data_IF_697151974951
#
_entry.id   IF_697151974951
#
_cell.length_a   1.000
_cell.length_b   1.000
_cell.length_c   1.000
_cell.angle_alpha   90.00
_cell.angle_beta   90.00
_cell.angle_gamma   90.00
#
_symmetry.space_group_name_H-M   'P 1'
#
loop_
_entity.id
_entity.type
_entity.pdbx_description
1 polymer ?
#
# COMPACT_ATOMS: atom_id res chain seq x y z
N UNK A 1 -18.17 -20.13 -9.73
CA UNK A 1 -18.11 -18.57 -10.36
C UNK A 1 -16.95 -18.10 -9.69
N UNK A 2 -17.17 -17.99 -8.13
CA UNK A 2 -16.16 -16.79 -7.68
C UNK A 2 -14.67 -17.26 -7.66
N UNK A 3 -13.92 -17.96 -7.77
CA UNK A 3 -12.62 -18.88 -7.86
C UNK A 3 -12.15 -18.31 -9.02
N UNK A 4 -12.92 -18.48 -9.90
CA UNK A 4 -12.29 -18.05 -11.26
C UNK A 4 -11.99 -16.59 -11.55
N UNK A 5 -12.99 -15.59 -11.10
CA UNK A 5 -12.85 -14.13 -10.62
C UNK A 5 -11.92 -13.98 -9.92
N UNK A 6 -11.39 -14.33 -8.64
CA UNK A 6 -10.16 -14.26 -7.89
C UNK A 6 -9.16 -13.94 -8.85
N UNK A 7 -9.18 -15.81 -8.82
CA UNK A 7 -8.09 -16.16 -9.56
C UNK A 7 -7.53 -15.24 -10.84
N UNK A 8 -8.39 -14.85 -11.69
CA UNK A 8 -8.17 -13.67 -12.64
C UNK A 8 -7.87 -12.02 -12.24
N UNK A 9 -8.48 -11.67 -11.19
CA UNK A 9 -8.16 -10.47 -10.45
C UNK A 9 -6.72 -10.69 -10.23
N UNK A 10 -6.80 -11.72 -9.21
CA UNK A 10 -5.00 -12.00 -8.58
C UNK A 10 -4.13 -11.84 -9.89
N UNK A 11 -4.44 -12.41 -10.94
CA UNK A 11 -3.32 -12.62 -12.24
C UNK A 11 -3.65 -10.88 -12.74
N UNK A 12 -4.31 -10.28 -13.09
CA UNK A 12 -4.23 -8.89 -13.42
C UNK A 12 -3.21 -8.06 -12.44
N UNK A 13 -3.32 -8.27 -11.30
CA UNK A 13 -2.60 -7.61 -9.94
C UNK A 13 -0.89 -8.26 -10.53
N UNK A 14 -0.96 -9.50 -10.72
CA UNK A 14 0.51 -9.90 -10.52
C UNK A 14 1.19 -9.19 -11.72
N UNK A 15 0.31 -9.04 -13.10
CA UNK A 15 0.59 -8.97 -14.64
C UNK A 15 0.88 -7.28 -14.72
N UNK A 16 0.32 -6.36 -13.73
CA UNK A 16 0.13 -4.92 -13.80
C UNK A 16 0.82 -3.94 -12.61
N UNK A 17 0.42 -3.91 -11.03
CA UNK A 17 1.02 -3.23 -10.42
C UNK A 17 2.06 -4.08 -9.74
N UNK A 18 2.29 -5.90 -9.21
CA UNK A 18 3.22 -6.27 -8.96
C UNK A 18 4.74 -6.23 -10.15
N UNK A 19 4.49 -6.74 -11.40
CA UNK A 19 4.89 -6.35 -12.03
C UNK A 19 5.67 -4.91 -12.38
N UNK A 20 5.31 -3.94 -12.29
CA UNK A 20 5.48 -2.82 -12.19
C UNK A 20 6.36 -2.24 -11.14
N UNK A 21 6.32 -2.65 -10.23
CA UNK A 21 7.28 -2.29 -8.67
C UNK A 21 8.30 -3.80 -8.93
N UNK A 22 8.45 -4.65 -9.46
CA UNK A 22 9.41 -5.32 -9.41
C UNK A 22 10.26 -4.78 -10.92
N UNK A 23 9.98 -4.66 -11.91
CA UNK A 23 10.42 -3.44 -12.58
C UNK A 23 11.35 -2.24 -12.44
N UNK A 24 10.27 -1.64 -11.40
CA UNK A 24 11.26 -0.57 -10.66
C UNK A 24 12.65 -0.64 -9.40
N UNK A 25 12.23 -2.19 -9.36
CA UNK A 25 13.17 -2.79 -8.26
C UNK A 25 14.49 -3.56 -9.02
N UNK A 26 14.18 -4.08 -9.95
CA UNK A 26 15.36 -4.49 -11.33
C UNK A 26 15.85 -2.97 -11.74
N UNK A 27 15.11 -1.75 -12.36
CA UNK A 27 15.93 -0.34 -12.37
C UNK A 27 16.66 -0.07 -11.57
N UNK A 28 16.30 0.43 -10.35
CA UNK A 28 16.91 0.33 -9.25
C UNK A 28 18.19 0.13 -8.95
N UNK A 29 18.43 -1.47 -9.01
CA UNK A 29 19.63 -2.47 -8.91
C UNK A 29 20.18 -2.14 -9.70
N UNK A 30 20.00 -1.71 -11.23
CA UNK A 30 20.93 -1.72 -12.66
C UNK A 30 21.34 -0.33 -12.23
N UNK A 31 20.24 0.68 -11.77
CA UNK A 31 20.53 2.35 -11.33
C UNK A 31 20.15 2.77 -10.43
N UNK A 32 21.00 2.78 -9.23
CA UNK A 32 21.41 2.85 -7.98
C UNK A 32 20.68 4.81 -7.65
N UNK A 33 19.48 5.46 -7.48
CA UNK A 33 19.49 6.76 -6.95
C UNK A 33 20.10 6.94 -5.96
N UNK A 34 20.12 8.41 -5.65
CA UNK A 34 20.57 8.94 -4.53
C UNK A 34 19.48 8.66 -3.34
N UNK A 35 19.39 7.53 -2.69
CA UNK A 35 18.99 7.35 -1.16
C UNK A 35 19.21 8.35 -0.11
N UNK A 36 18.41 8.53 0.56
CA UNK A 36 18.44 9.68 1.23
C UNK A 36 19.38 8.23 2.72
N UNK A 37 18.41 7.35 2.35
CA UNK A 37 19.02 6.46 4.03
C UNK A 37 18.86 5.14 3.43
N UNK A 38 19.94 4.22 4.22
CA UNK A 38 19.93 2.70 3.67
C UNK A 38 18.53 1.59 3.41
N UNK A 39 17.83 2.31 4.30
CA UNK A 39 16.47 1.40 4.75
C UNK A 39 15.28 1.53 3.46
N UNK A 40 15.69 2.43 2.43
CA UNK A 40 14.81 2.94 1.06
C UNK A 40 15.62 1.96 0.05
N UNK A 41 16.66 1.97 0.17
CA UNK A 41 17.50 0.97 -0.60
C UNK A 41 16.53 -0.30 -0.48
N UNK A 42 16.92 -1.20 1.02
CA UNK A 42 16.65 -2.44 1.34
C UNK A 42 15.76 -2.67 1.15
N UNK A 43 14.21 -1.71 1.15
CA UNK A 43 12.74 -1.53 0.88
C UNK A 43 12.67 -2.11 -0.24
N UNK A 44 13.50 -1.83 -1.59
CA UNK A 44 13.13 -1.83 -3.19
C UNK A 44 13.81 -3.27 -3.17
N UNK A 45 14.56 -4.19 -2.34
CA UNK A 45 15.54 -5.25 -3.06
C UNK A 45 14.32 -6.13 -3.48
N UNK A 46 14.12 -7.22 -3.90
CA UNK A 46 13.42 -7.85 -4.75
C UNK A 46 12.99 -9.22 -3.87
N UNK A 47 13.98 -9.11 -2.66
CA UNK A 47 13.64 -9.90 -2.12
C UNK A 47 13.39 -9.40 -0.71
N UNK A 48 12.98 -8.52 0.08
CA UNK A 48 11.70 -7.75 0.33
C UNK A 48 10.64 -7.30 -0.17
N UNK A 49 10.65 -7.42 -1.67
CA UNK A 49 9.18 -7.21 -2.13
C UNK A 49 8.07 -8.24 -3.06
N UNK A 50 9.05 -9.15 -2.85
CA UNK A 50 8.42 -10.48 -3.28
C UNK A 50 7.93 -11.38 -2.33
N UNK A 51 7.54 -10.98 -1.13
CA UNK A 51 6.75 -12.28 0.01
C UNK A 51 5.52 -11.12 0.19
N UNK A 52 6.20 -9.32 0.05
CA UNK A 52 4.81 -8.40 0.01
C UNK A 52 3.67 -8.99 -1.37
N UNK A 53 4.58 -8.79 -1.95
CA UNK A 53 4.01 -8.96 -3.76
C UNK A 53 2.99 -10.27 -3.80
N UNK A 54 3.34 -10.97 -3.27
CA UNK A 54 2.93 -12.56 -3.29
C UNK A 54 1.60 -12.79 -2.07
N UNK A 55 2.01 -12.14 -1.01
CA UNK A 55 0.96 -11.59 -0.21
C UNK A 55 -0.13 -10.50 -0.75
N UNK A 56 0.33 -10.00 -1.73
CA UNK A 56 -0.79 -8.77 -2.55
C UNK A 56 -1.32 -10.11 -3.49
N UNK A 57 -0.97 -10.55 -4.09
CA UNK A 57 -1.64 -11.66 -5.17
C UNK A 57 -2.83 -12.22 -4.18
N UNK A 58 -2.34 -13.14 -3.35
CA UNK A 58 -2.77 -13.79 -2.49
C UNK A 58 -4.12 -13.00 -1.89
N UNK A 59 -3.96 -11.89 -1.28
CA UNK A 59 -5.40 -10.91 -0.90
C UNK A 59 -5.87 -10.47 -1.54
N UNK A 60 -5.59 -10.00 -3.02
CA UNK A 60 -6.75 -9.92 -4.23
C UNK A 60 -7.62 -10.96 -4.76
N UNK A 61 -6.94 -12.43 -4.14
CA UNK A 61 -7.49 -13.61 -4.41
C UNK A 61 -8.77 -13.64 -3.38
N UNK A 62 -8.48 -13.51 -2.46
CA UNK A 62 -8.91 -13.60 -1.23
C UNK A 62 -10.35 -12.95 -0.83
N UNK A 63 -10.34 -11.04 -1.24
CA UNK A 63 -10.77 -10.38 -1.43
C UNK A 63 -11.91 -10.65 -2.49
N UNK A 64 -12.19 -10.89 -4.01
CA UNK A 64 -12.96 -11.64 -4.43
C UNK A 64 -13.60 -12.97 -4.01
N UNK A 65 -12.78 -13.94 -3.59
CA UNK A 65 -13.16 -15.31 -3.28
C UNK A 65 -14.10 -15.32 -2.33
N UNK A 66 -14.46 -14.11 -1.34
CA UNK A 66 -14.70 -13.78 0.12
C UNK A 66 -15.93 -12.59 -0.17
N UNK A 67 -16.36 -12.23 -1.10
CA UNK A 67 -16.92 -11.64 -1.47
C UNK A 67 -17.19 -9.72 -1.00
N UNK A 68 -15.53 -9.76 -0.65
CA UNK A 68 -15.53 -8.15 -0.19
C UNK A 68 -15.85 -7.13 -1.06
N UNK A 69 -15.16 -7.24 -2.10
CA UNK A 69 -15.11 -6.28 -3.13
C UNK A 69 -15.80 -7.10 -4.49
N UNK A 70 -16.59 -6.05 -4.91
CA UNK A 70 -17.26 -5.58 -6.02
C UNK A 70 -16.39 -6.13 -7.25
N UNK A 71 -17.35 -7.19 -8.07
CA UNK A 71 -16.49 -7.21 -9.61
C UNK A 71 -16.14 -5.81 -10.42
N UNK A 72 -15.03 -6.15 -10.01
CA UNK A 72 -14.29 -5.12 -10.98
C UNK A 72 -14.30 -4.63 -13.08
N UNK A 73 -14.93 -6.08 -13.29
CA UNK A 73 -15.42 -6.07 -14.67
C UNK A 73 -16.76 -5.49 -14.75
N UNK A 74 -17.41 -5.38 -13.64
CA UNK A 74 -18.96 -5.04 -13.65
C UNK A 74 -18.89 -3.32 -13.29
N UNK A 75 -17.74 -3.23 -12.81
CA UNK A 75 -17.64 -1.38 -12.58
C UNK A 75 -17.25 -0.51 -13.51
N UNK A 76 -17.74 0.53 -13.52
CA UNK A 76 -17.30 1.87 -14.64
C UNK A 76 -15.57 1.42 -14.35
N UNK A 77 -14.65 1.12 -15.14
CA UNK A 77 -13.35 1.40 -15.05
C UNK A 77 -12.85 2.73 -14.85
N UNK A 78 -13.80 3.72 -15.87
CA UNK A 78 -13.27 4.77 -16.10
C UNK A 78 -13.33 6.18 -15.06
N UNK A 79 -14.63 5.45 -13.69
CA UNK A 79 -15.06 5.79 -12.50
C UNK A 79 -14.38 6.07 -11.73
N UNK A 80 -13.50 4.91 -11.32
CA UNK A 80 -13.29 4.24 -10.28
C UNK A 80 -11.59 4.77 -10.69
N UNK A 81 -11.12 4.66 -11.78
CA UNK A 81 -9.76 5.33 -11.75
C UNK A 81 -10.25 6.76 -11.56
N UNK A 82 -10.91 7.41 -12.26
CA UNK A 82 -11.11 9.09 -11.71
C UNK A 82 -10.98 9.12 -10.11
N UNK A 83 -11.50 8.14 -9.83
CA UNK A 83 -12.01 8.42 -7.95
C UNK A 83 -10.90 8.44 -7.45
N UNK A 84 -10.11 7.16 -7.81
CA UNK A 84 -8.87 6.76 -7.51
C UNK A 84 -7.64 7.49 -7.14
N UNK A 85 -7.73 8.44 -8.34
CA UNK A 85 -6.62 9.16 -8.86
C UNK A 85 -6.55 10.41 -8.07
N UNK A 86 -8.47 11.27 -8.36
CA UNK A 86 -8.52 12.35 -7.44
C UNK A 86 -8.57 12.37 -6.05
N UNK A 87 -8.85 10.97 -5.21
CA UNK A 87 -8.35 10.98 -4.11
C UNK A 87 -7.04 10.86 -4.02
N UNK A 88 -6.21 10.19 -4.28
CA UNK A 88 -4.80 10.45 -4.46
C UNK A 88 -4.55 11.44 -4.41
N UNK A 89 -4.55 12.43 -5.29
CA UNK A 89 -4.13 13.86 -5.33
C UNK A 89 -4.83 14.79 -3.80
N UNK A 90 -5.35 14.32 -3.71
CA UNK A 90 -6.22 15.08 -2.77
C UNK A 90 -5.75 14.68 -1.21
N UNK A 91 -5.66 13.65 -1.28
CA UNK A 91 -4.69 13.22 0.26
C UNK A 91 -3.30 13.37 0.02
N UNK A 92 -3.00 13.47 -1.34
CA UNK A 92 -1.24 14.03 -1.66
C UNK A 92 -1.01 15.49 -0.63
N UNK A 93 -2.12 16.21 -1.64
CA UNK A 93 -1.96 17.72 -1.17
C UNK A 93 -2.30 18.25 -0.09
N UNK A 94 -3.46 17.13 0.51
CA UNK A 94 -3.33 17.31 2.41
C UNK A 94 -2.55 17.17 3.17
N UNK A 95 -1.42 15.95 2.94
CA UNK A 95 -0.02 15.22 3.58
C UNK A 95 0.88 16.68 3.00
N UNK A 96 0.72 16.90 1.93
CA UNK A 96 1.72 18.15 1.86
C UNK A 96 1.36 19.57 2.11
N UNK A 97 0.59 20.04 2.96
CA UNK A 97 0.07 20.78 3.25
C UNK A 97 0.24 20.53 5.11
N UNK A 98 -0.28 19.46 5.47
CA UNK A 98 0.23 19.06 6.62
C UNK A 98 1.59 19.25 7.00
N UNK A 99 2.60 18.33 6.55
CA UNK A 99 4.11 18.70 6.66
C UNK A 99 4.58 20.16 6.12
N UNK A 100 3.80 21.19 5.47
CA UNK A 100 4.42 22.26 5.51
C UNK A 100 4.30 23.32 6.68
N UNK A 101 3.11 22.69 7.43
CA UNK A 101 2.42 23.57 8.13
C UNK A 101 3.45 23.13 9.72
N UNK A 102 3.30 21.70 10.12
CA UNK A 102 3.45 20.74 10.85
C UNK A 102 5.42 20.86 11.10
N UNK A 103 6.16 21.14 9.92
CA UNK A 103 7.60 20.52 9.90
C UNK A 103 8.04 18.99 9.93
N UNK A 104 6.91 18.10 9.85
CA UNK A 104 7.48 17.11 10.17
C UNK A 104 8.66 16.40 9.49
N UNK A 105 8.48 16.21 8.44
CA UNK A 105 9.98 16.07 7.34
C UNK A 105 11.27 16.57 7.41
N UNK A 106 11.37 17.75 8.35
CA UNK A 106 11.95 18.42 8.65
C UNK A 106 12.98 17.65 10.32
N UNK A 107 11.94 17.41 11.12
CA UNK A 107 12.01 17.15 12.49
C UNK A 107 12.64 15.72 12.32
N UNK A 108 12.19 14.78 11.01
CA UNK A 108 12.61 13.35 10.96
C UNK A 108 13.89 13.40 10.44
N UNK A 109 14.14 14.18 9.48
CA UNK A 109 15.34 14.49 8.72
C UNK A 109 16.75 15.17 10.01
N UNK A 110 16.29 15.86 10.64
CA UNK A 110 17.00 15.89 11.44
C UNK A 110 17.43 15.18 13.15
N UNK A 111 16.64 14.36 13.22
CA UNK A 111 16.78 13.40 14.20
C UNK A 111 17.81 12.31 13.22
N UNK A 112 17.65 11.97 11.76
CA UNK A 112 18.50 10.75 10.68
C UNK A 112 19.35 11.72 10.93
N UNK A 113 19.81 12.85 10.76
CA UNK A 113 21.03 13.80 10.54
C UNK A 113 21.39 13.61 8.81
N UNK A 114 19.95 13.93 8.21
CA UNK A 114 20.23 13.92 6.74
C UNK A 114 19.46 15.06 6.24
N UNK A 115 19.91 15.52 5.19
CA UNK A 115 19.13 16.71 4.80
C UNK A 115 17.99 16.83 4.57
N UNK A 116 17.11 15.31 3.78
CA UNK A 116 16.03 15.25 2.68
C UNK A 116 15.54 13.65 3.76
N UNK A 117 14.43 13.72 3.80
CA UNK A 117 13.87 11.93 4.10
C UNK A 117 13.45 12.17 2.47
N UNK A 118 13.50 12.66 1.90
CA UNK A 118 12.73 12.37 -0.07
C UNK A 118 13.70 12.39 -0.83
N UNK A 119 13.21 11.53 -1.77
CA UNK A 119 14.23 10.83 -3.04
C UNK A 119 14.08 12.44 -3.89
N UNK A 120 15.12 12.72 -4.44
CA UNK A 120 14.94 13.85 -5.37
C UNK A 120 13.92 13.12 -6.52
N UNK A 121 13.22 14.10 -7.34
CA UNK A 121 13.17 14.21 -8.49
C UNK A 121 13.93 13.96 -9.75
N UNK A 122 13.90 12.67 -10.58
CA UNK A 122 12.49 12.03 -11.29
C UNK A 122 12.45 10.84 -10.42
N UNK A 123 13.25 10.11 -9.85
CA UNK A 123 13.78 8.66 -9.36
C UNK A 123 12.50 9.18 -8.05
N UNK A 124 12.02 9.63 -7.31
CA UNK A 124 10.96 9.73 -6.56
C UNK A 124 9.46 9.34 -6.99
N UNK A 125 9.42 9.36 -7.88
CA UNK A 125 7.90 9.17 -9.51
C UNK A 125 7.77 7.80 -8.98
N UNK A 126 9.01 6.89 -9.55
CA UNK A 126 9.17 5.49 -9.55
C UNK A 126 9.02 4.78 -8.37
N UNK A 127 10.14 5.45 -7.62
CA UNK A 127 10.49 5.17 -6.28
C UNK A 127 9.15 4.78 -5.30
N UNK A 128 8.02 5.93 -5.05
CA UNK A 128 7.37 5.85 -4.21
C UNK A 128 5.93 5.05 -4.80
N UNK A 129 6.28 5.10 -6.45
CA UNK A 129 4.65 4.00 -6.95
C UNK A 129 5.55 3.20 -6.65
N UNK A 130 6.20 2.28 -6.47
CA UNK A 130 6.33 1.11 -6.08
C UNK A 130 6.51 0.45 -4.70
N UNK A 131 6.88 1.78 -3.97
CA UNK A 131 6.71 2.19 -2.58
C UNK A 131 5.46 1.78 -2.23
N UNK A 132 4.37 2.69 -2.72
CA UNK A 132 2.73 2.34 -2.39
C UNK A 132 2.55 1.06 -2.89
N UNK A 133 2.49 0.78 -3.90
CA UNK A 133 2.11 -1.23 -4.28
C UNK A 133 2.94 -1.71 -2.63
N UNK A 134 3.55 -1.79 -2.00
CA UNK A 134 4.06 -2.84 -1.30
C UNK A 134 3.47 -2.27 0.07
N UNK A 135 3.28 -0.96 0.24
CA UNK A 135 2.78 -0.33 1.59
C UNK A 135 1.46 -0.96 1.33
N UNK A 136 0.57 -0.63 0.13
CA UNK A 136 -0.71 -1.26 0.06
C UNK A 136 -0.75 -2.69 0.43
N UNK A 137 -0.10 -3.59 -0.39
CA UNK A 137 -0.10 -5.15 0.19
C UNK A 137 0.37 -5.08 1.79
N UNK A 138 1.13 -4.44 2.24
CA UNK A 138 1.34 -4.82 4.01
C UNK A 138 0.35 -4.50 4.82
N UNK A 139 -0.11 -2.95 3.93
CA UNK A 139 -1.14 -3.13 5.40
C UNK A 139 -2.82 -2.77 5.26
N UNK A 140 -3.05 -3.48 3.54
CA UNK A 140 -4.42 -3.81 3.29
C UNK A 140 -4.46 -4.44 2.92
N UNK A 141 -3.75 -5.20 1.57
CA UNK A 141 -4.64 -5.90 1.07
C UNK A 141 -3.99 -7.07 1.34
N UNK A 142 -3.02 -7.34 2.59
CA UNK A 142 -2.53 -8.61 3.33
C UNK A 142 -3.64 -9.18 4.42
N UNK A 143 -3.70 -8.21 5.14
CA UNK A 143 -4.13 -7.97 6.73
C UNK A 143 -6.13 -8.11 6.54
N UNK A 144 -6.67 -6.94 5.56
CA UNK A 144 -7.53 -6.70 5.61
C UNK A 144 -8.12 -7.92 4.86
N UNK A 145 -7.33 -8.69 3.21
CA UNK A 145 -8.60 -9.54 2.81
C UNK A 145 -8.05 -10.82 3.37
N UNK A 146 -7.12 -11.28 4.25
CA UNK A 146 -7.32 -12.27 5.38
C UNK A 146 -8.13 -12.42 6.31
N UNK A 147 -8.12 -11.16 6.91
CA UNK A 147 -9.34 -10.79 8.42
C UNK A 147 -10.60 -10.85 8.01
N UNK A 148 -11.08 -10.37 7.09
CA UNK A 148 -11.88 -10.47 5.97
C UNK A 148 -12.67 -12.07 5.48
N UNK A 149 -11.42 -12.76 4.84
CA UNK A 149 -12.00 -14.20 4.63
C UNK A 149 -12.66 -15.06 5.79
N UNK A 150 -11.44 -14.80 6.55
CA UNK A 150 -11.53 -15.50 8.06
C UNK A 150 -12.73 -15.20 8.89
N UNK A 151 -13.12 -14.03 9.39
CA UNK A 151 -14.25 -13.48 10.55
C UNK A 151 -15.01 -13.62 9.49
N UNK A 152 -15.30 -12.81 8.62
CA UNK A 152 -16.91 -12.77 7.93
C UNK A 152 -17.34 -13.86 6.83
N UNK A 153 -16.43 -14.47 5.98
CA UNK A 153 -16.70 -15.80 5.28
C UNK A 153 -16.90 -17.22 6.58
N UNK A 154 -15.27 -17.49 6.87
CA UNK A 154 -15.43 -18.84 7.71
C UNK A 154 -16.04 -18.55 9.22
N UNK A 155 -16.22 -17.59 10.15
CA UNK A 155 -16.60 -17.43 11.05
C UNK A 155 -17.96 -17.24 11.00
N UNK A 156 -18.15 -15.82 11.10
CA UNK A 156 -19.26 -15.94 10.90
C UNK A 156 -20.71 -15.99 9.58
N UNK A 157 -20.25 -16.62 8.38
CA UNK A 157 -20.83 -17.79 7.38
C UNK A 157 -20.96 -16.41 6.42
N UNK A 158 -20.82 -15.14 5.94
CA UNK A 158 -21.07 -13.81 5.89
C UNK A 158 -22.49 -13.16 6.42
N UNK A 159 -22.67 -13.07 7.84
CA UNK A 159 -23.63 -12.45 8.62
C UNK A 159 -22.67 -11.26 9.42
N UNK A 160 -23.06 -10.24 9.55
CA UNK A 160 -22.36 -9.19 9.51
C UNK A 160 -21.40 -8.60 8.88
N UNK A 161 -21.42 -8.87 7.69
CA UNK A 161 -20.32 -8.54 6.72
C UNK A 161 -19.83 -6.88 6.86
N UNK A 162 -20.98 -6.36 6.80
CA UNK A 162 -20.54 -4.40 6.65
C UNK A 162 -19.47 -4.18 8.27
N UNK A 163 -20.26 -5.03 9.42
CA UNK A 163 -19.81 -4.29 10.65
C UNK A 163 -18.21 -4.76 10.96
N UNK A 164 -17.97 -6.18 10.06
CA UNK A 164 -16.24 -6.58 9.92
C UNK A 164 -15.79 -5.73 9.20
N UNK A 165 -16.14 -5.29 7.78
CA UNK A 165 -15.32 -4.73 7.21
C UNK A 165 -15.41 -3.20 7.41
N UNK A 166 -16.16 -2.32 8.33
CA UNK A 166 -15.85 -1.18 8.76
C UNK A 166 -15.09 -1.46 9.67
N UNK A 167 -14.84 -2.47 10.41
CA UNK A 167 -13.97 -2.33 11.74
C UNK A 167 -12.72 -2.57 11.15
N UNK A 168 -12.53 -3.29 10.23
CA UNK A 168 -11.20 -3.64 10.06
C UNK A 168 -10.41 -2.86 9.14
N UNK A 169 -11.25 -1.71 8.34
CA UNK A 169 -11.31 0.13 7.64
C UNK A 169 -10.71 0.76 8.89
N UNK A 170 -11.20 0.65 10.09
CA UNK A 170 -10.81 1.30 10.86
C UNK A 170 -9.74 1.27 11.50
N UNK A 171 -9.50 0.01 11.94
CA UNK A 171 -8.58 -0.63 12.45
C UNK A 171 -7.34 -0.56 11.70
N UNK A 172 -7.15 -0.96 10.00
CA UNK A 172 -6.05 -0.84 9.25
C UNK A 172 -5.64 1.21 9.40
N UNK A 173 -6.53 1.94 8.94
CA UNK A 173 -6.40 3.40 9.16
C UNK A 173 -5.32 3.88 10.27
N UNK A 174 -5.56 2.97 11.51
CA UNK A 174 -4.59 3.23 12.75
C UNK A 174 -3.25 2.98 12.58
N UNK A 175 -3.00 2.05 11.74
CA UNK A 175 -1.66 1.44 11.58
C UNK A 175 -0.44 2.56 11.69
N UNK A 176 -0.69 3.52 10.24
CA UNK A 176 0.16 4.22 9.81
C UNK A 176 0.88 5.36 11.13
N UNK A 177 -0.92 6.34 12.07
CA UNK A 177 -0.45 6.75 13.06
C UNK A 177 0.48 5.75 14.41
N UNK A 178 0.13 4.67 14.34
CA UNK A 178 0.24 4.08 15.40
C UNK A 178 1.91 3.68 15.08
N UNK A 179 2.67 3.36 13.93
CA UNK A 179 3.18 3.23 13.31
C UNK A 179 4.66 4.46 13.45
N UNK A 180 3.75 5.38 13.33
CA UNK A 180 4.72 7.03 13.45
C UNK A 180 4.79 7.46 14.78
N UNK A 181 4.06 6.63 15.56
CA UNK A 181 3.57 7.96 16.82
C UNK A 181 5.44 7.32 17.63
N UNK A 182 5.85 6.49 17.28
CA UNK A 182 7.14 6.52 18.10
C UNK A 182 8.07 7.72 17.60
N UNK A 183 8.06 7.78 16.41
CA UNK A 183 9.30 8.81 16.01
C UNK A 183 8.84 10.09 16.45
N UNK A 184 7.69 10.72 16.75
CA UNK A 184 6.88 11.59 17.22
C UNK A 184 7.62 11.83 18.86
N UNK A 185 7.46 10.91 19.26
CA UNK A 185 7.39 10.93 20.77
C UNK A 185 8.59 10.82 21.54
N UNK A 186 9.22 10.15 20.85
CA UNK A 186 10.84 9.79 21.55
C UNK A 186 11.22 11.47 22.01
N UNK A 187 11.43 11.87 23.01
CA UNK A 187 11.98 12.85 23.70
C UNK A 187 13.53 12.17 23.41
N UNK A 188 14.52 12.99 23.62
CA UNK A 188 16.34 12.66 23.54
C UNK A 188 15.90 11.91 25.78
#
# INVERSE_FOLDING_TARGET
>A
MSYVKGALNALLFAAVPAAAAVAVAAYVDAHPPEFAHASQAAALQIAALAPLLAGGVLGVFLSVWSGMTADPLRANFSRMLTLSAMSGVLFGAAALATDHYAGFSGLIAAKLGVKSIHIAFPASAYVYAAGAVAVECLHRLIPVSILYAVVARLIFKGRGEAGVFWTLAALSSLIEPLSQAPLAGAEP
#
